data_IF_187930000812
#
_entry.id   IF_187930000812
#
_cell.length_a   1.000
_cell.length_b   1.000
_cell.length_c   1.000
_cell.angle_alpha   90.00
_cell.angle_beta   90.00
_cell.angle_gamma   90.00
#
_symmetry.space_group_name_H-M   'P 1'
#
loop_
_entity.id
_entity.type
_entity.pdbx_description
1 polymer ?
#
# COMPACT_ATOMS: atom_id res chain seq x y z
N UNK A 1 -34.41 -13.46 77.29
CA UNK A 1 -33.18 -13.86 76.99
C UNK A 1 -33.22 -13.86 75.17
N UNK A 2 -32.51 -13.38 74.80
CA UNK A 2 -32.88 -13.49 73.08
C UNK A 2 -31.39 -13.72 72.68
N UNK A 3 -30.30 -13.89 73.56
CA UNK A 3 -28.36 -13.47 72.91
C UNK A 3 -28.24 -14.94 71.98
N UNK A 4 -28.63 -16.45 71.89
CA UNK A 4 -28.57 -17.08 71.12
C UNK A 4 -28.98 -16.70 69.82
N UNK A 5 -30.14 -16.68 69.58
CA UNK A 5 -30.23 -16.76 67.83
C UNK A 5 -29.87 -15.68 67.09
N UNK A 6 -29.32 -14.37 68.19
CA UNK A 6 -28.68 -13.22 67.59
C UNK A 6 -27.30 -13.46 67.25
N UNK A 7 -26.40 -14.44 68.14
CA UNK A 7 -25.03 -14.96 67.53
C UNK A 7 -25.19 -15.39 66.07
N UNK A 8 -26.40 -16.44 66.40
CA UNK A 8 -26.66 -17.92 65.12
C UNK A 8 -26.34 -17.03 63.90
N UNK A 9 -27.40 -15.77 63.83
CA UNK A 9 -27.73 -15.06 62.52
C UNK A 9 -26.11 -14.23 61.95
N UNK A 10 -25.79 -14.13 62.96
CA UNK A 10 -24.47 -13.09 62.68
C UNK A 10 -23.01 -14.59 62.09
N UNK A 11 -23.34 -15.49 62.55
CA UNK A 11 -22.15 -16.52 62.44
C UNK A 11 -22.58 -17.16 60.75
N UNK A 12 -24.08 -17.18 60.84
CA UNK A 12 -24.30 -17.75 59.05
C UNK A 12 -24.33 -16.66 58.20
N UNK A 13 -24.69 -15.34 58.73
CA UNK A 13 -24.17 -14.43 57.46
C UNK A 13 -23.00 -14.23 57.21
N UNK A 14 -22.00 -14.51 58.62
CA UNK A 14 -20.34 -14.03 58.21
C UNK A 14 -20.00 -15.50 57.08
N UNK A 15 -20.64 -16.96 57.42
CA UNK A 15 -20.85 -17.69 56.63
C UNK A 15 -20.88 -17.46 55.16
N UNK A 16 -21.97 -17.10 54.91
CA UNK A 16 -22.73 -16.86 53.34
C UNK A 16 -21.60 -15.94 52.92
N UNK A 17 -21.21 -14.85 53.70
CA UNK A 17 -20.40 -14.05 52.89
C UNK A 17 -19.28 -14.27 52.55
N UNK A 18 -18.99 -14.73 53.38
CA UNK A 18 -17.40 -15.61 52.98
C UNK A 18 -17.52 -16.48 51.99
N UNK A 19 -18.55 -17.59 51.99
CA UNK A 19 -18.80 -18.17 50.57
C UNK A 19 -19.25 -17.29 49.48
N UNK A 20 -19.89 -16.20 49.55
CA UNK A 20 -20.31 -15.10 48.07
C UNK A 20 -18.68 -14.26 47.55
N UNK A 21 -17.76 -14.31 48.33
CA UNK A 21 -16.97 -13.52 48.27
C UNK A 21 -15.71 -14.44 47.34
N UNK A 22 -15.62 -16.30 48.11
CA UNK A 22 -15.09 -17.19 47.42
C UNK A 22 -15.70 -17.42 45.61
N UNK A 23 -17.13 -17.30 46.17
CA UNK A 23 -17.54 -17.93 44.45
C UNK A 23 -17.73 -16.05 43.49
N UNK A 24 -17.37 -15.17 43.96
CA UNK A 24 -17.10 -14.16 43.15
C UNK A 24 -15.64 -14.19 42.75
N UNK A 25 -14.84 -14.55 43.79
CA UNK A 25 -13.21 -14.85 43.52
C UNK A 25 -12.96 -15.49 42.38
N UNK A 26 -13.95 -17.20 42.35
CA UNK A 26 -13.77 -18.18 41.55
C UNK A 26 -14.00 -17.68 40.05
N UNK A 27 -15.66 -16.93 39.94
CA UNK A 27 -16.19 -15.81 38.58
C UNK A 27 -15.16 -15.14 38.38
N UNK A 28 -14.32 -14.31 39.01
CA UNK A 28 -13.46 -13.04 38.32
C UNK A 28 -12.32 -13.83 38.33
N UNK A 29 -11.71 -15.43 38.80
CA UNK A 29 -10.42 -15.64 38.25
C UNK A 29 -11.16 -16.70 37.15
N UNK A 30 -12.11 -16.91 36.60
CA UNK A 30 -13.04 -17.73 35.43
C UNK A 30 -12.57 -17.12 34.44
N UNK A 31 -13.55 -15.89 34.85
CA UNK A 31 -13.12 -14.66 33.72
C UNK A 31 -11.95 -13.94 33.33
N UNK A 32 -11.19 -13.80 33.78
CA UNK A 32 -9.40 -13.52 33.91
C UNK A 32 -9.12 -14.62 33.38
N UNK A 33 -9.08 -16.29 33.17
CA UNK A 33 -8.79 -17.29 32.55
C UNK A 33 -8.93 -17.20 31.24
N UNK A 34 -10.51 -17.20 31.39
CA UNK A 34 -11.44 -17.29 29.97
C UNK A 34 -10.66 -16.20 29.21
N UNK A 35 -10.90 -14.78 29.78
CA UNK A 35 -10.32 -14.08 28.41
C UNK A 35 -9.15 -13.47 27.64
N UNK A 36 -8.18 -14.40 28.75
CA UNK A 36 -6.11 -14.21 28.81
C UNK A 36 -6.33 -15.72 27.72
N UNK A 37 -7.11 -16.47 28.15
CA UNK A 37 -7.27 -18.02 27.02
C UNK A 37 -7.41 -17.92 25.37
N UNK A 38 -8.65 -17.03 25.38
CA UNK A 38 -9.27 -15.76 24.21
C UNK A 38 -8.40 -15.50 23.38
N UNK A 39 -7.47 -14.39 24.45
CA UNK A 39 -6.85 -13.86 24.08
C UNK A 39 -5.04 -14.06 23.55
N UNK A 40 -4.69 -15.20 24.13
CA UNK A 40 -3.77 -16.42 23.68
C UNK A 40 -4.28 -17.03 22.88
N UNK A 41 -5.07 -17.68 22.15
CA UNK A 41 -5.61 -18.46 21.28
C UNK A 41 -5.71 -17.49 19.95
N UNK A 42 -6.43 -16.31 20.30
CA UNK A 42 -6.58 -15.23 19.11
C UNK A 42 -5.25 -14.77 18.67
N UNK A 43 -4.32 -14.72 19.38
CA UNK A 43 -2.83 -14.44 19.15
C UNK A 43 -2.25 -15.34 18.36
N UNK A 44 -2.07 -16.62 18.83
CA UNK A 44 -1.79 -17.76 18.44
C UNK A 44 -2.19 -18.08 16.80
N UNK A 45 -3.58 -18.67 16.57
CA UNK A 45 -4.26 -18.58 15.14
C UNK A 45 -4.16 -17.50 14.44
N UNK A 46 -3.65 -15.90 14.82
CA UNK A 46 -3.06 -14.78 13.91
C UNK A 46 -1.67 -15.10 13.97
N UNK A 47 -0.81 -15.89 14.37
CA UNK A 47 0.57 -16.03 14.48
C UNK A 47 0.73 -17.29 13.15
N UNK A 48 -0.19 -18.53 13.04
CA UNK A 48 -0.16 -19.53 12.36
C UNK A 48 -0.65 -18.84 11.17
N UNK A 49 -1.56 -18.29 10.92
CA UNK A 49 -2.09 -17.40 9.63
C UNK A 49 -0.79 -16.55 8.86
N UNK A 50 -0.34 -15.66 9.79
CA UNK A 50 0.88 -14.94 9.60
C UNK A 50 1.91 -15.77 9.32
N UNK A 51 2.14 -16.61 10.03
CA UNK A 51 3.81 -17.14 9.08
C UNK A 51 4.17 -18.28 7.86
N UNK A 52 2.12 -18.35 7.79
CA UNK A 52 1.84 -18.54 6.15
C UNK A 52 1.68 -17.76 4.94
N UNK A 53 1.65 -16.18 5.78
CA UNK A 53 1.60 -15.16 4.87
C UNK A 53 3.07 -14.50 4.30
N UNK A 54 3.90 -14.21 6.07
CA UNK A 54 5.35 -14.05 6.01
C UNK A 54 6.15 -14.50 4.74
N UNK A 55 5.88 -16.06 5.40
CA UNK A 55 6.62 -17.13 4.53
C UNK A 55 6.43 -17.00 2.38
N UNK A 56 5.08 -16.58 2.35
CA UNK A 56 4.48 -16.10 0.88
C UNK A 56 5.33 -15.07 0.54
N UNK A 57 5.94 -14.26 1.76
CA UNK A 57 6.24 -12.71 1.17
C UNK A 57 7.55 -12.54 0.77
N UNK A 58 8.55 -13.32 1.98
CA UNK A 58 9.92 -13.07 2.50
C UNK A 58 10.75 -14.21 1.72
N UNK A 59 10.41 -15.43 0.60
CA UNK A 59 11.04 -16.70 0.53
C UNK A 59 11.86 -16.19 -0.65
N UNK A 60 13.29 -15.81 -1.06
CA UNK A 60 13.64 -16.23 -2.71
C UNK A 60 13.13 -17.11 -3.37
N UNK A 61 11.28 -17.27 -3.76
CA UNK A 61 11.59 -18.44 -4.79
C UNK A 61 12.64 -18.84 -5.81
N UNK A 62 12.37 -20.49 -6.03
CA UNK A 62 13.41 -20.79 -7.10
C UNK A 62 13.03 -20.13 -8.84
N UNK A 63 11.74 -19.34 -8.76
CA UNK A 63 11.13 -18.17 -9.44
C UNK A 63 11.72 -16.81 -9.70
N UNK A 64 12.21 -16.11 -8.69
CA UNK A 64 13.58 -15.47 -8.98
C UNK A 64 14.51 -15.31 -9.40
N UNK A 65 15.13 -16.70 -8.90
CA UNK A 65 16.28 -17.25 -9.82
C UNK A 65 15.90 -17.26 -11.31
N UNK A 66 15.23 -18.10 -11.44
CA UNK A 66 14.86 -18.09 -12.82
C UNK A 66 13.96 -16.75 -13.39
N UNK A 67 13.60 -15.75 -12.65
CA UNK A 67 13.27 -14.47 -13.19
C UNK A 67 14.63 -13.56 -13.99
N UNK A 68 16.00 -13.47 -12.60
CA UNK A 68 16.94 -13.00 -13.21
C UNK A 68 17.92 -13.51 -14.27
N UNK A 69 17.29 -14.69 -14.42
CA UNK A 69 18.36 -15.77 -15.72
C UNK A 69 17.56 -16.01 -17.15
N UNK A 70 16.17 -15.68 -17.00
CA UNK A 70 15.47 -14.70 -17.97
C UNK A 70 15.09 -13.80 -18.72
N UNK A 71 16.12 -12.33 -17.57
CA UNK A 71 15.71 -11.50 -17.74
C UNK A 71 17.37 -11.23 -18.55
N UNK A 72 18.95 -11.70 -18.34
CA UNK A 72 19.97 -11.74 -18.38
C UNK A 72 19.95 -12.36 -19.79
N UNK A 73 18.90 -13.61 -19.95
CA UNK A 73 19.13 -14.31 -21.54
C UNK A 73 18.36 -13.66 -22.73
N UNK A 74 17.70 -12.91 -22.23
CA UNK A 74 17.26 -11.88 -22.51
C UNK A 74 17.60 -10.52 -23.16
N UNK A 75 18.76 -9.78 -22.17
CA UNK A 75 19.54 -9.36 -22.49
C UNK A 75 20.84 -9.63 -24.01
N UNK A 76 21.40 -10.91 -23.33
CA UNK A 76 22.13 -11.63 -24.27
C UNK A 76 21.42 -11.82 -25.98
N UNK A 77 19.81 -11.90 -25.87
CA UNK A 77 19.67 -12.18 -27.06
C UNK A 77 19.24 -10.83 -28.31
N UNK A 78 18.71 -9.91 -27.48
CA UNK A 78 18.88 -8.31 -27.98
C UNK A 78 20.42 -8.05 -28.15
N UNK A 79 21.35 -8.05 -27.40
CA UNK A 79 22.94 -7.81 -28.06
C UNK A 79 23.27 -8.42 -29.03
N UNK A 80 23.10 -9.88 -29.19
CA UNK A 80 23.85 -10.80 -29.49
C UNK A 80 22.92 -10.87 -31.35
N UNK A 81 21.40 -11.08 -31.43
CA UNK A 81 20.92 -11.03 -32.48
C UNK A 81 19.60 -9.76 -32.39
N UNK A 82 20.40 -8.27 -32.78
CA UNK A 82 19.73 -7.17 -32.89
C UNK A 82 19.05 -7.04 -34.36
N UNK A 83 19.15 -8.03 -35.29
CA UNK A 83 18.44 -8.09 -36.79
C UNK A 83 17.56 -9.05 -36.57
N UNK A 84 17.17 -10.00 -35.21
CA UNK A 84 16.45 -11.12 -35.45
C UNK A 84 14.63 -10.75 -35.18
N UNK A 85 14.52 -9.75 -34.17
CA UNK A 85 13.66 -8.79 -33.87
C UNK A 85 12.97 -7.97 -34.40
N UNK A 86 11.74 -8.09 -35.29
CA UNK A 86 10.92 -6.92 -35.57
C UNK A 86 10.61 -5.85 -34.69
N UNK A 87 10.79 -4.08 -35.33
CA UNK A 87 11.44 -3.24 -33.90
C UNK A 87 9.85 -2.84 -32.94
N UNK A 88 8.96 -4.06 -33.33
CA UNK A 88 7.87 -4.02 -32.17
C UNK A 88 7.94 -5.13 -31.17
N UNK A 89 8.84 -6.26 -31.59
CA UNK A 89 9.27 -7.51 -30.79
C UNK A 89 10.34 -7.01 -29.59
N UNK A 90 11.75 -6.05 -30.37
CA UNK A 90 12.41 -5.70 -29.72
C UNK A 90 12.12 -4.44 -28.72
N UNK A 91 11.13 -3.57 -28.93
CA UNK A 91 10.53 -2.47 -28.42
C UNK A 91 9.98 -3.48 -27.41
N UNK A 92 8.86 -4.18 -27.09
CA UNK A 92 8.44 -5.04 -26.13
C UNK A 92 9.38 -5.50 -25.17
N UNK A 93 10.35 -6.37 -25.82
CA UNK A 93 11.61 -7.17 -25.30
C UNK A 93 12.28 -6.25 -23.96
N UNK A 94 12.62 -4.87 -24.94
CA UNK A 94 13.09 -3.82 -23.89
C UNK A 94 12.46 -3.13 -22.52
N UNK A 95 11.01 -3.05 -22.78
CA UNK A 95 10.02 -2.85 -21.82
C UNK A 95 9.72 -3.60 -20.66
N UNK A 96 9.84 -5.51 -20.78
CA UNK A 96 10.11 -6.54 -20.26
C UNK A 96 11.19 -6.50 -19.23
N UNK A 97 12.50 -6.22 -20.05
CA UNK A 97 13.61 -6.13 -19.59
C UNK A 97 13.85 -4.73 -18.25
N UNK A 98 13.56 -3.72 -19.30
CA UNK A 98 13.85 -2.48 -18.33
C UNK A 98 12.94 -2.88 -16.92
N UNK A 99 11.70 -3.32 -17.12
CA UNK A 99 10.66 -3.69 -15.70
C UNK A 99 11.30 -5.01 -14.88
N UNK A 100 11.88 -6.09 -15.36
CA UNK A 100 12.78 -6.82 -14.74
C UNK A 100 13.52 -6.13 -14.24
N UNK A 101 14.46 -5.66 -14.55
CA UNK A 101 15.60 -4.54 -13.62
C UNK A 101 15.52 -3.37 -12.70
N UNK A 102 14.01 -2.91 -12.82
CA UNK A 102 13.57 -2.35 -11.97
C UNK A 102 13.92 -2.30 -10.36
N UNK A 103 14.15 -3.94 -10.00
CA UNK A 103 14.11 -4.58 -8.77
C UNK A 103 15.85 -4.67 -8.73
N UNK A 104 16.53 -4.83 -9.46
CA UNK A 104 18.13 -5.21 -9.64
C UNK A 104 19.29 -4.12 -9.64
N UNK A 105 18.77 -3.29 -10.48
CA UNK A 105 19.20 -2.16 -11.09
C UNK A 105 18.27 -1.47 -11.87
N UNK A 106 18.04 -0.65 -10.42
CA UNK A 106 16.84 0.41 -11.28
C UNK A 106 17.21 1.46 -12.25
N UNK A 107 18.47 1.99 -11.95
CA UNK A 107 19.37 2.99 -12.76
C UNK A 107 18.60 2.60 -14.08
N UNK A 108 19.58 1.36 -14.20
CA UNK A 108 19.75 0.81 -16.05
C UNK A 108 17.98 0.37 -16.46
N UNK A 109 17.35 -0.01 -16.02
CA UNK A 109 15.88 -0.48 -15.62
C UNK A 109 15.60 1.12 -16.42
N UNK A 110 15.48 1.85 -15.53
CA UNK A 110 14.54 2.85 -15.77
C UNK A 110 15.26 3.84 -17.24
N UNK A 111 16.82 3.61 -17.30
CA UNK A 111 17.44 4.13 -18.64
C UNK A 111 16.76 3.21 -19.79
N UNK A 112 16.84 2.02 -20.21
CA UNK A 112 16.44 1.28 -21.21
C UNK A 112 14.73 1.08 -21.16
N UNK A 113 14.26 1.86 -19.87
CA UNK A 113 12.58 2.09 -20.27
C UNK A 113 12.42 3.30 -21.35
N UNK A 114 13.53 4.71 -20.61
CA UNK A 114 13.95 5.81 -21.25
C UNK A 114 14.02 5.75 -22.68
N UNK A 115 14.53 4.82 -23.37
CA UNK A 115 15.40 4.31 -24.61
C UNK A 115 13.78 3.93 -25.13
N UNK A 116 13.57 3.06 -24.71
CA UNK A 116 12.09 2.92 -25.59
C UNK A 116 11.50 4.17 -25.97
N UNK A 117 10.97 4.81 -24.60
CA UNK A 117 10.21 6.04 -24.65
C UNK A 117 10.32 7.36 -25.66
N UNK A 118 11.48 7.52 -25.99
CA UNK A 118 12.38 8.09 -26.91
C UNK A 118 12.62 7.69 -28.36
N UNK A 119 12.18 6.43 -28.37
CA UNK A 119 12.55 6.03 -29.73
C UNK A 119 11.12 6.51 -30.96
N UNK A 120 10.59 7.15 -31.50
CA UNK A 120 9.59 7.21 -32.46
C UNK A 120 9.24 5.96 -33.17
N UNK A 121 10.39 4.99 -33.11
CA UNK A 121 9.54 3.60 -34.69
C UNK A 121 9.43 2.94 -33.52
N UNK A 122 9.03 3.26 -32.09
CA UNK A 122 8.41 1.90 -31.03
C UNK A 122 7.05 2.37 -31.52
N UNK A 123 6.05 1.07 -31.40
CA UNK A 123 4.42 1.87 -31.39
C UNK A 123 4.29 2.85 -30.07
N UNK A 124 3.47 3.64 -30.14
CA UNK A 124 2.89 4.53 -28.97
C UNK A 124 2.29 3.83 -27.69
N UNK A 125 2.20 2.50 -28.21
CA UNK A 125 1.43 1.19 -27.11
C UNK A 125 2.72 0.98 -25.94
N UNK A 126 3.52 0.60 -26.67
CA UNK A 126 4.40 0.26 -25.89
C UNK A 126 5.37 1.50 -25.27
N UNK A 127 6.00 2.12 -25.81
CA UNK A 127 6.00 3.57 -25.16
C UNK A 127 5.35 4.02 -24.26
N UNK A 128 3.85 4.07 -24.45
CA UNK A 128 2.87 4.59 -23.04
C UNK A 128 3.22 2.98 -22.01
N UNK A 129 3.38 2.31 -22.32
CA UNK A 129 3.72 1.14 -21.32
C UNK A 129 4.94 1.38 -20.41
N UNK A 130 6.19 1.81 -21.72
CA UNK A 130 7.34 1.79 -20.66
C UNK A 130 7.02 3.09 -19.62
N UNK A 131 6.50 4.53 -20.28
CA UNK A 131 6.17 5.24 -19.19
C UNK A 131 5.33 4.83 -17.31
N UNK A 132 4.68 4.16 -17.93
CA UNK A 132 3.66 3.22 -16.95
C UNK A 132 5.03 2.54 -15.68
N UNK A 133 5.30 1.67 -16.46
CA UNK A 133 6.79 1.19 -15.74
C UNK A 133 7.56 2.13 -14.72
N UNK A 134 7.84 3.02 -15.52
CA UNK A 134 8.79 4.20 -14.55
C UNK A 134 8.44 4.83 -13.96
N UNK A 135 7.12 4.96 -13.74
CA UNK A 135 6.10 5.48 -12.68
C UNK A 135 5.64 4.72 -11.60
N UNK A 136 5.28 3.06 -12.15
CA UNK A 136 5.36 1.91 -11.22
C UNK A 136 6.86 1.91 -10.06
N UNK A 137 7.94 2.00 -10.79
CA UNK A 137 8.94 2.33 -9.78
C UNK A 137 9.30 3.53 -9.15
N UNK A 138 8.56 4.77 -9.38
CA UNK A 138 8.88 5.94 -8.87
C UNK A 138 7.18 5.61 -7.33
N UNK A 139 6.22 5.13 -7.81
CA UNK A 139 5.20 4.95 -6.85
C UNK A 139 5.24 4.04 -5.49
N UNK A 140 5.94 2.67 -5.78
CA UNK A 140 6.58 1.65 -5.39
C UNK A 140 7.52 2.14 -4.06
N UNK A 141 8.51 2.71 -4.68
CA UNK A 141 9.46 3.56 -3.77
C UNK A 141 9.54 4.99 -3.15
N UNK A 142 8.89 5.29 -2.12
CA UNK A 142 8.66 6.67 -1.53
C UNK A 142 9.65 7.48 -0.94
N UNK A 143 11.06 6.62 -1.16
CA UNK A 143 12.15 7.52 -0.74
C UNK A 143 13.48 8.20 -1.23
N UNK A 144 13.67 7.54 -2.16
CA UNK A 144 14.58 7.10 -3.30
C UNK A 144 14.53 9.33 -3.77
N UNK A 145 14.75 10.28 -3.32
CA UNK A 145 14.78 11.36 -4.26
C UNK A 145 15.89 11.74 -4.89
N UNK A 146 16.98 10.99 -4.56
CA UNK A 146 18.48 10.55 -5.95
C UNK A 146 17.91 10.52 -6.82
N UNK A 147 17.32 9.38 -6.84
CA UNK A 147 16.99 8.51 -7.86
C UNK A 147 15.84 9.46 -9.16
N UNK A 148 15.01 10.20 -8.42
CA UNK A 148 14.19 11.36 -9.25
C UNK A 148 15.01 12.20 -10.07
N UNK A 149 15.93 12.84 -9.18
CA UNK A 149 16.92 13.96 -9.23
C UNK A 149 17.82 14.08 -10.61
N UNK A 150 18.24 12.06 -10.51
CA UNK A 150 19.83 12.03 -11.02
C UNK A 150 19.85 10.74 -11.93
N UNK A 151 18.36 10.51 -12.20
CA UNK A 151 18.06 9.43 -12.94
C UNK A 151 16.70 9.34 -13.79
N UNK A 152 15.49 9.48 -13.14
CA UNK A 152 14.29 9.53 -13.42
C UNK A 152 13.87 11.16 -14.33
N UNK A 153 14.25 12.18 -13.93
CA UNK A 153 14.35 13.30 -14.80
C UNK A 153 15.36 14.13 -15.46
N UNK A 154 16.23 13.42 -15.83
CA UNK A 154 17.60 13.55 -16.41
C UNK A 154 17.71 12.64 -17.63
N UNK A 155 18.14 13.65 -18.91
CA UNK A 155 18.04 13.64 -20.05
C UNK A 155 16.96 14.67 -20.71
N UNK A 156 17.16 14.73 -21.99
CA UNK A 156 16.20 15.21 -23.16
C UNK A 156 14.97 14.80 -22.87
N UNK A 157 14.14 13.66 -22.72
CA UNK A 157 13.12 12.94 -23.00
C UNK A 157 12.16 13.65 -21.57
N UNK A 158 12.98 13.50 -20.62
CA UNK A 158 11.66 13.79 -19.56
C UNK A 158 12.83 15.53 -18.44
N UNK A 159 13.60 16.29 -18.94
CA UNK A 159 14.01 17.05 -17.96
C UNK A 159 13.38 18.29 -18.16
N UNK A 160 12.76 18.25 -19.21
CA UNK A 160 11.38 19.70 -19.09
C UNK A 160 10.53 19.56 -18.23
N UNK A 161 10.27 18.19 -18.01
CA UNK A 161 8.73 17.63 -16.91
C UNK A 161 8.99 18.30 -15.43
N UNK A 162 10.10 18.32 -15.29
CA UNK A 162 10.82 19.03 -13.76
C UNK A 162 10.97 20.00 -13.58
N UNK A 163 11.50 20.91 -14.91
CA UNK A 163 11.77 22.03 -14.99
C UNK A 163 10.29 22.80 -15.18
N UNK A 164 9.39 22.61 -16.32
CA UNK A 164 7.81 23.12 -16.13
C UNK A 164 7.31 22.95 -14.90
N UNK A 165 7.42 22.21 -13.94
CA UNK A 165 6.82 22.07 -13.13
C UNK A 165 7.26 22.74 -11.93
N UNK A 166 7.99 23.82 -11.87
CA UNK A 166 9.24 24.36 -10.41
C UNK A 166 9.69 23.42 -9.76
N UNK A 167 10.29 22.56 -10.57
CA UNK A 167 11.35 21.36 -9.60
C UNK A 167 10.06 20.83 -8.66
N UNK A 168 8.65 20.39 -8.97
CA UNK A 168 7.89 19.92 -8.18
C UNK A 168 7.96 18.25 -8.71
N UNK A 169 8.09 17.10 -8.27
CA UNK A 169 8.31 16.14 -8.32
C UNK A 169 6.72 15.68 -8.49
N UNK A 170 5.78 15.28 -7.88
CA UNK A 170 4.50 15.27 -7.93
C UNK A 170 3.91 15.31 -9.44
N UNK A 171 4.07 17.07 -9.63
CA UNK A 171 3.54 17.27 -10.57
C UNK A 171 4.10 16.82 -11.97
N UNK A 172 5.63 16.80 -11.77
CA UNK A 172 6.25 16.39 -13.07
C UNK A 172 6.06 14.69 -13.41
N UNK A 173 5.82 13.96 -12.37
CA UNK A 173 5.04 12.78 -12.33
C UNK A 173 3.48 12.52 -12.82
N UNK A 174 2.70 13.46 -12.37
CA UNK A 174 1.44 13.68 -13.19
C UNK A 174 1.49 13.72 -14.69
N UNK A 175 2.28 14.98 -15.05
CA UNK A 175 2.38 14.98 -16.34
C UNK A 175 2.70 14.01 -16.85
N UNK A 176 4.23 13.44 -16.74
CA UNK A 176 4.60 12.45 -16.92
C UNK A 176 3.89 11.02 -17.53
N UNK A 177 2.47 10.80 -16.32
CA UNK A 177 1.14 10.30 -16.74
C UNK A 177 0.09 10.84 -17.93
N UNK A 178 0.55 12.09 -17.94
CA UNK A 178 -0.18 13.07 -19.13
C UNK A 178 0.22 12.41 -20.25
N UNK A 179 1.54 12.36 -20.59
CA UNK A 179 2.07 11.80 -21.48
C UNK A 179 2.02 10.76 -22.10
N UNK A 180 1.39 9.68 -21.11
CA UNK A 180 1.57 7.97 -21.41
C UNK A 180 0.13 7.98 -21.95
N UNK A 181 -1.09 8.88 -21.47
CA UNK A 181 -2.20 9.13 -21.69
C UNK A 181 -2.51 9.32 -22.84
N UNK A 182 -1.56 10.44 -23.26
CA UNK A 182 -1.84 11.26 -24.77
C UNK A 182 -1.07 10.17 -25.59
N UNK A 183 0.01 9.29 -25.61
CA UNK A 183 0.64 8.04 -26.88
C UNK A 183 -0.53 6.76 -26.95
N UNK A 184 -0.87 6.03 -25.45
CA UNK A 184 -1.96 5.43 -25.54
C UNK A 184 -2.77 5.69 -24.60
N UNK A 185 -3.81 5.66 -24.40
CA UNK A 185 -4.75 5.97 -23.36
C UNK A 185 -4.95 4.01 -22.68
N UNK A 186 -4.91 4.57 -21.63
CA UNK A 186 -5.13 3.23 -20.46
C UNK A 186 -5.75 3.82 -18.63
N UNK A 187 -6.32 2.51 -18.16
CA UNK A 187 -6.72 2.81 -17.39
C UNK A 187 -6.04 3.71 -15.88
N UNK A 188 -4.84 2.73 -16.06
CA UNK A 188 -3.48 3.11 -14.64
C UNK A 188 -3.94 4.22 -14.71
N UNK A 189 -2.98 4.97 -15.81
CA UNK A 189 -2.42 6.30 -16.21
C UNK A 189 -3.25 7.30 -16.03
N UNK A 190 -4.63 7.50 -15.78
CA UNK A 190 -5.86 8.11 -15.95
C UNK A 190 -6.11 8.47 -14.91
N UNK A 191 -6.03 6.75 -13.51
CA UNK A 191 -6.67 6.55 -12.42
C UNK A 191 -5.60 7.28 -11.45
N UNK A 192 -4.13 7.72 -12.03
CA UNK A 192 -2.86 7.96 -11.55
C UNK A 192 -3.27 9.78 -11.57
N UNK A 193 -3.96 9.83 -12.64
CA UNK A 193 -4.01 11.37 -12.71
C UNK A 193 -4.42 12.18 -12.08
N UNK A 194 -5.72 11.44 -11.88
CA UNK A 194 -7.32 11.71 -10.91
C UNK A 194 -7.25 11.69 -9.90
N UNK A 195 -6.13 10.83 -9.01
CA UNK A 195 -5.95 10.51 -7.63
C UNK A 195 -4.99 11.72 -7.08
N UNK A 196 -3.97 12.27 -8.17
CA UNK A 196 -3.33 13.59 -7.88
C UNK A 196 -4.32 14.69 -7.76
N UNK A 197 -5.30 14.95 -8.44
CA UNK A 197 -5.92 16.21 -8.52
C UNK A 197 -7.08 16.01 -6.93
N UNK A 198 -7.71 14.69 -6.70
CA UNK A 198 -8.40 14.26 -5.57
C UNK A 198 -7.32 14.46 -4.05
N UNK A 199 -6.12 14.25 -4.28
CA UNK A 199 -5.35 14.64 -3.18
C UNK A 199 -4.30 15.49 -3.35
N UNK A 200 -4.91 17.08 -3.94
CA UNK A 200 -4.99 18.16 -4.28
C UNK A 200 -5.92 19.27 -3.57
N UNK A 201 -7.04 18.35 -3.94
CA UNK A 201 -8.99 19.01 -3.53
C UNK A 201 -8.45 18.73 -2.09
N UNK A 202 -8.17 17.16 -1.15
CA UNK A 202 -8.17 16.88 -0.14
C UNK A 202 -7.02 17.18 0.93
N UNK A 203 -5.59 17.38 0.25
CA UNK A 203 -4.72 17.83 0.94
C UNK A 203 -4.04 19.24 1.29
N UNK A 204 -4.48 20.02 0.61
CA UNK A 204 -4.40 21.37 0.03
C UNK A 204 -5.46 22.27 0.14
N UNK A 205 -5.54 22.99 1.67
CA UNK A 205 -6.77 23.81 1.88
C UNK A 205 -6.65 24.94 1.17
N UNK A 206 -5.38 25.57 0.74
CA UNK A 206 -5.25 26.75 0.69
C UNK A 206 -5.32 26.87 -0.97
N UNK A 207 -5.42 26.25 -1.79
CA UNK A 207 -6.21 26.03 -3.09
C UNK A 207 -7.15 27.03 -3.23
N UNK A 208 -7.62 28.19 -4.25
CA UNK A 208 -8.50 28.42 -4.26
C UNK A 208 -9.98 27.86 -5.12
N UNK A 209 -11.05 28.24 -4.76
CA UNK A 209 -12.11 27.60 -5.08
C UNK A 209 -12.65 27.37 -6.52
N UNK A 210 -12.20 28.20 -7.02
CA UNK A 210 -12.47 28.60 -8.65
C UNK A 210 -10.92 27.11 -9.18
N UNK A 211 -9.95 27.02 -8.89
CA UNK A 211 -9.01 26.05 -9.09
C UNK A 211 -9.38 24.46 -8.61
N UNK A 212 -10.04 24.40 -7.38
CA UNK A 212 -11.04 23.08 -6.63
C UNK A 212 -11.61 22.76 -7.49
N UNK A 213 -12.80 23.27 -8.31
CA UNK A 213 -13.71 23.00 -9.25
C UNK A 213 -13.28 22.45 -10.39
N UNK A 214 -11.96 23.26 -11.01
CA UNK A 214 -11.25 22.97 -12.03
C UNK A 214 -10.45 21.30 -11.82
N UNK A 215 -10.11 21.42 -10.63
CA UNK A 215 -9.56 19.87 -10.23
C UNK A 215 -10.27 18.85 -10.13
N UNK A 216 -11.57 19.13 -9.71
CA UNK A 216 -12.66 18.18 -9.37
C UNK A 216 -13.32 18.03 -11.15
N UNK A 217 -13.41 18.23 -11.74
CA UNK A 217 -13.82 18.26 -13.35
C UNK A 217 -12.73 17.31 -14.14
N UNK A 218 -11.33 18.10 -14.12
CA UNK A 218 -10.43 17.28 -14.19
C UNK A 218 -10.18 15.89 -13.74
N UNK A 219 -10.58 15.40 -12.21
CA UNK A 219 -11.10 14.30 -11.45
C UNK A 219 -11.79 13.58 -12.50
N UNK A 220 -12.76 14.13 -12.39
CA UNK A 220 -13.98 13.42 -12.96
C UNK A 220 -13.63 12.96 -14.40
N UNK A 221 -13.29 13.20 -15.22
CA UNK A 221 -13.06 13.86 -16.75
C UNK A 221 -11.77 11.81 -16.69
N UNK A 222 -10.64 12.16 -15.93
CA UNK A 222 -9.90 11.25 -16.09
C UNK A 222 -10.58 10.11 -15.40
N UNK A 223 -11.15 10.15 -14.30
CA UNK A 223 -12.30 8.92 -13.50
C UNK A 223 -12.62 8.16 -14.56
N UNK A 224 -13.59 8.97 -15.61
CA UNK A 224 -14.81 8.66 -16.59
C UNK A 224 -13.54 7.68 -17.50
N UNK A 225 -12.77 8.06 -18.26
CA UNK A 225 -11.89 7.90 -18.72
C UNK A 225 -11.06 6.44 -18.80
N UNK A 226 -10.70 6.17 -17.13
CA UNK A 226 -10.32 5.04 -16.76
C UNK A 226 -11.25 3.75 -16.64
N UNK A 227 -12.56 4.56 -16.17
CA UNK A 227 -14.03 3.51 -16.06
C UNK A 227 -13.93 2.90 -17.23
N UNK A 228 -14.09 3.40 -18.35
CA UNK A 228 -14.20 2.70 -19.87
C UNK A 228 -13.55 1.89 -20.22
N UNK A 229 -11.99 2.17 -20.34
CA UNK A 229 -10.79 1.53 -20.39
C UNK A 229 -10.73 0.46 -19.69
N UNK A 230 -11.21 0.29 -17.94
CA UNK A 230 -11.25 -0.69 -16.96
C UNK A 230 -12.44 -1.84 -17.62
N UNK A 231 -13.46 -1.27 -17.89
CA UNK A 231 -14.61 -2.12 -18.54
C UNK A 231 -14.01 -2.83 -19.66
N UNK A 232 -13.51 -2.63 -20.60
CA UNK A 232 -12.91 -2.86 -21.88
C UNK A 232 -11.93 -4.06 -21.51
N UNK A 233 -10.88 -3.74 -20.51
CA UNK A 233 -9.59 -4.67 -21.06
C UNK A 233 -9.95 -4.93 -19.41
N UNK A 234 -10.99 -5.24 -17.94
CA UNK A 234 -10.40 -5.60 -17.19
C UNK A 234 -9.86 -7.17 -17.76
N UNK A 235 -10.83 -7.88 -17.94
CA UNK A 235 -10.81 -9.47 -18.58
C UNK A 235 -9.14 -9.98 -19.15
N UNK A 236 -8.80 -9.01 -19.57
CA UNK A 236 -7.37 -8.71 -20.53
C UNK A 236 -5.82 -8.33 -19.41
N UNK A 237 -6.35 -7.68 -18.78
CA UNK A 237 -5.27 -6.78 -17.47
C UNK A 237 -4.70 -8.27 -16.90
N UNK A 238 -3.53 -8.54 -16.36
CA UNK A 238 -3.02 -9.09 -15.44
C UNK A 238 -3.57 -8.99 -14.22
N UNK A 239 -3.82 -10.02 -13.46
CA UNK A 239 -3.92 -9.76 -11.24
C UNK A 239 -3.36 -8.60 -11.06
N UNK A 240 -2.32 -8.30 -11.40
CA UNK A 240 -1.27 -7.65 -10.81
C UNK A 240 -2.05 -5.87 -11.33
N UNK A 241 -1.95 -5.62 -12.83
CA UNK A 241 -2.62 -4.20 -13.32
C UNK A 241 -4.27 -4.64 -12.88
N UNK A 242 -4.84 -5.21 -13.06
CA UNK A 242 -6.75 -5.21 -12.79
C UNK A 242 -6.80 -4.46 -11.07
N UNK A 243 -5.81 -5.34 -10.24
CA UNK A 243 -6.05 -5.11 -8.31
C UNK A 243 -5.24 -3.24 -8.50
N UNK A 244 -4.64 -3.04 -8.95
CA UNK A 244 -4.27 -2.04 -9.51
C UNK A 244 -4.91 -0.99 -9.51
N UNK A 245 -5.62 -0.79 -10.44
CA UNK A 245 -6.71 -0.23 -11.08
C UNK A 245 -8.28 -0.04 -10.02
N UNK A 246 -8.35 -0.91 -9.40
CA UNK A 246 -9.36 -1.11 -7.37
C UNK A 246 -8.69 -0.45 -6.91
N UNK A 247 -7.42 -0.41 -6.94
CA UNK A 247 -6.89 0.40 -5.40
C UNK A 247 -6.83 1.39 -5.63
N UNK A 248 -6.38 2.14 -7.22
CA UNK A 248 -6.54 3.57 -7.21
C UNK A 248 -7.86 3.81 -7.39
N UNK A 249 -8.64 3.64 -7.43
CA UNK A 249 -9.97 4.14 -8.31
C UNK A 249 -10.86 3.80 -6.36
N UNK A 250 -10.06 3.13 -5.52
CA UNK A 250 -11.23 3.05 -4.33
C UNK A 250 -10.31 4.65 -3.31
N UNK A 251 -9.07 4.45 -4.01
CA UNK A 251 -8.08 5.95 -3.38
C UNK A 251 -8.68 7.14 -3.36
N UNK A 252 -8.87 7.28 -5.30
CA UNK A 252 -9.93 8.64 -5.49
C UNK A 252 -10.93 8.83 -4.67
N UNK A 253 -12.18 7.51 -4.87
CA UNK A 253 -13.37 7.66 -4.05
C UNK A 253 -12.84 8.36 -2.59
N UNK A 254 -11.99 7.59 -1.92
CA UNK A 254 -11.93 7.68 -0.39
C UNK A 254 -11.29 9.35 -0.10
N UNK A 255 -10.13 10.05 -1.07
CA UNK A 255 -10.20 11.69 -1.00
C UNK A 255 -11.02 12.16 -1.67
N UNK A 256 -11.63 11.90 -2.79
CA UNK A 256 -12.78 13.05 -2.67
C UNK A 256 -14.26 12.99 -2.01
N UNK A 257 -13.87 12.49 -1.10
CA UNK A 257 -15.29 12.07 -0.20
C UNK A 257 -16.17 11.31 -0.19
N UNK A 258 -15.96 11.04 -1.42
CA UNK A 258 -17.00 9.85 -1.98
C UNK A 258 -17.94 8.36 -1.00
N UNK A 259 -18.45 7.62 -1.85
CA UNK A 259 -19.11 6.68 -1.18
C UNK A 259 -18.13 5.82 -0.41
N UNK A 260 -18.51 5.92 0.32
CA UNK A 260 -17.48 4.98 1.62
C UNK A 260 -17.20 3.24 0.76
N UNK A 261 -18.65 2.89 1.00
CA UNK A 261 -18.86 1.63 0.69
C UNK A 261 -18.46 1.14 -0.60
N UNK A 262 -18.17 2.15 -1.52
CA UNK A 262 -17.67 1.63 -2.76
C UNK A 262 -15.92 1.46 -2.67
N UNK A 263 -15.67 2.54 -1.94
CA UNK A 263 -14.12 2.57 -1.85
C UNK A 263 -13.89 1.30 -0.97
N UNK A 264 -14.55 0.81 0.03
CA UNK A 264 -14.27 -0.47 0.46
C UNK A 264 -13.85 -1.77 -0.38
N UNK A 265 -14.91 -1.80 -1.38
CA UNK A 265 -15.34 -2.90 -2.17
C UNK A 265 -14.62 -3.38 -3.20
N UNK A 266 -14.04 -1.85 -3.24
CA UNK A 266 -12.95 -1.61 -4.40
C UNK A 266 -11.77 -2.14 -3.79
N UNK A 267 -11.37 -2.16 -2.55
CA UNK A 267 -9.94 -2.07 -1.82
C UNK A 267 -9.66 -3.67 -1.50
N UNK A 268 -11.42 -4.44 -1.41
CA UNK A 268 -11.57 -5.82 -1.16
C UNK A 268 -11.07 -6.77 -3.04
N UNK A 269 -11.69 -5.99 -3.67
CA UNK A 269 -11.71 -6.18 -4.39
C UNK A 269 -10.06 -6.73 -5.45
N UNK A 270 -9.28 -5.25 -5.05
CA UNK A 270 -7.85 -5.15 -5.13
C UNK A 270 -7.25 -6.35 -4.66
N UNK A 271 -7.38 -6.27 -2.96
CA UNK A 271 -6.68 -7.50 -2.49
C UNK A 271 -7.04 -9.17 -2.32
N UNK A 272 -8.07 -9.51 -3.17
CA UNK A 272 -8.42 -10.50 -3.96
C UNK A 272 -8.08 -10.70 -4.77
N UNK A 273 -7.68 -9.81 -5.76
CA UNK A 273 -7.58 -9.58 -7.14
C UNK A 273 -5.47 -10.47 -7.02
N UNK A 274 -5.24 -9.74 -5.93
CA UNK A 274 -3.93 -10.15 -6.25
C UNK A 274 -3.07 -11.32 -5.60
N UNK A 275 -4.17 -12.02 -5.19
CA UNK A 275 -4.17 -13.13 -5.00
C UNK A 275 -4.54 -14.60 -5.79
N UNK A 276 -4.83 -14.16 -7.40
CA UNK A 276 -5.39 -15.09 -8.42
C UNK A 276 -3.75 -15.47 -8.18
N UNK A 277 -4.17 -16.94 -9.35
CA UNK A 277 -2.70 -17.31 -9.13
C UNK A 277 -2.55 -17.43 -10.84
N UNK A 278 -1.01 -17.83 -11.25
CA UNK A 278 0.06 -17.34 -10.90
C UNK A 278 0.22 -16.76 -10.11
N UNK A 279 0.66 -16.66 -8.69
CA UNK A 279 0.99 -15.41 -7.39
C UNK A 279 2.70 -15.37 -7.73
N UNK A 280 2.78 -14.10 -8.56
CA UNK A 280 3.96 -13.72 -8.72
C UNK A 280 4.45 -12.74 -7.83
N UNK A 281 5.69 -12.54 -7.70
CA UNK A 281 6.35 -11.34 -6.76
C UNK A 281 6.25 -10.16 -6.71
N UNK A 282 5.21 -9.63 -8.00
CA UNK A 282 4.57 -7.87 -8.09
C UNK A 282 2.99 -8.45 -7.60
N UNK A 283 2.53 -9.37 -7.29
CA UNK A 283 1.45 -9.37 -7.17
C UNK A 283 1.78 -9.18 -5.63
N UNK A 284 2.31 -9.70 -4.62
CA UNK A 284 2.42 -9.74 -3.05
C UNK A 284 3.18 -8.52 -3.16
N UNK A 285 3.89 -7.44 -3.63
CA UNK A 285 4.63 -6.28 -3.16
C UNK A 285 2.99 -5.41 -3.20
N UNK A 286 2.13 -5.33 -4.33
CA UNK A 286 1.12 -4.56 -4.27
C UNK A 286 -0.23 -5.11 -3.35
N UNK A 287 -0.09 -6.37 -2.87
CA UNK A 287 -1.32 -6.92 -1.72
C UNK A 287 -0.46 -6.30 -0.85
N UNK A 288 0.42 -6.02 -0.21
CA UNK A 288 1.39 -5.47 0.62
C UNK A 288 1.18 -3.64 0.72
N UNK A 289 1.28 -3.18 -0.26
CA UNK A 289 1.33 -2.12 -0.56
C UNK A 289 -0.58 -1.79 -0.54
N UNK A 290 -1.95 -2.26 -1.11
CA UNK A 290 -2.93 -2.45 -1.00
C UNK A 290 -3.21 -2.52 0.24
N UNK A 291 -2.99 -3.74 0.96
CA UNK A 291 -2.95 -3.87 2.15
C UNK A 291 -2.87 -2.62 3.45
N UNK A 292 -2.20 -2.02 3.12
CA UNK A 292 -1.41 -0.87 3.64
C UNK A 292 -2.55 0.50 3.56
N UNK A 293 -3.11 0.12 2.27
CA UNK A 293 -3.58 1.86 1.67
C UNK A 293 -5.37 1.48 2.45
N UNK A 294 -5.87 0.07 2.55
CA UNK A 294 -6.76 -0.27 3.61
C UNK A 294 -7.11 -0.50 4.74
N UNK A 295 -5.68 -0.23 4.78
CA UNK A 295 -5.97 -0.54 6.79
C UNK A 295 -5.97 1.17 6.85
N UNK A 296 -5.27 2.20 6.83
CA UNK A 296 -5.57 3.53 6.31
C UNK A 296 -6.62 4.20 6.64
N UNK A 297 -7.13 3.65 5.14
CA UNK A 297 -9.02 3.89 4.97
C UNK A 297 -9.68 3.76 5.92
N UNK A 298 -9.57 2.01 6.25
CA UNK A 298 -10.29 1.49 7.55
C UNK A 298 -10.34 2.22 8.74
N UNK A 299 -8.78 2.91 9.33
CA UNK A 299 -8.53 3.58 10.50
C UNK A 299 -9.58 5.13 10.47
N UNK A 300 -9.56 5.68 9.39
CA UNK A 300 -10.24 6.96 9.02
C UNK A 300 -11.84 6.68 8.77
N UNK A 301 -12.86 5.69 8.60
CA UNK A 301 -13.57 5.40 8.72
C UNK A 301 -14.00 4.57 9.73
N UNK A 302 -14.06 4.77 11.05
CA UNK A 302 -14.58 3.94 12.10
C UNK A 302 -15.71 3.13 12.19
N UNK A 303 -16.90 3.44 11.15
CA UNK A 303 -18.38 3.50 11.03
C UNK A 303 -18.57 2.10 10.26
N UNK A 304 -17.37 1.16 10.18
CA UNK A 304 -17.81 -0.44 9.37
C UNK A 304 -17.18 -1.11 10.86
N UNK A 305 -18.32 -2.25 11.06
CA UNK A 305 -17.25 -2.98 12.16
C UNK A 305 -16.26 -3.99 11.58
N UNK A 306 -14.98 -3.04 11.75
CA UNK A 306 -13.63 -3.42 10.92
C UNK A 306 -12.76 -4.13 11.72
N UNK A 307 -13.09 -3.60 12.80
CA UNK A 307 -12.00 -3.15 14.41
C UNK A 307 -10.47 -4.73 13.81
N UNK A 308 -11.30 -5.44 14.07
CA UNK A 308 -10.40 -6.92 13.73
C UNK A 308 -9.46 -7.37 12.47
N UNK A 309 -10.24 -6.87 10.98
CA UNK A 309 -9.61 -6.64 10.12
C UNK A 309 -8.12 -5.67 10.17
N UNK A 310 -8.48 -4.24 10.57
CA UNK A 310 -7.63 -3.02 10.90
C UNK A 310 -6.69 -3.91 11.77
N UNK A 311 -7.28 -4.52 12.72
CA UNK A 311 -5.98 -4.75 13.94
C UNK A 311 -4.85 -5.81 13.29
N UNK A 312 -5.67 -7.11 12.49
CA UNK A 312 -4.55 -8.39 11.56
C UNK A 312 -3.79 -7.74 10.51
N UNK A 313 -4.56 -6.15 9.99
CA UNK A 313 -3.49 -5.32 8.84
C UNK A 313 -2.51 -4.69 9.52
N UNK A 314 -2.70 -4.23 10.34
CA UNK A 314 -1.52 -3.74 11.53
C UNK A 314 -0.54 -4.46 11.88
N UNK A 315 -1.32 -5.37 12.28
CA UNK A 315 -0.05 -6.74 13.14
C UNK A 315 0.73 -7.11 12.08
N UNK A 316 0.61 -7.67 11.10
CA UNK A 316 0.95 -8.14 9.69
C UNK A 316 2.23 -6.78 9.22
N UNK A 317 2.19 -5.67 9.52
CA UNK A 317 2.68 -4.69 8.71
C UNK A 317 4.06 -4.47 9.64
N UNK A 318 3.40 -4.01 10.84
CA UNK A 318 3.90 -3.56 12.21
C UNK A 318 5.40 -4.95 12.31
N UNK A 319 4.86 -6.14 11.70
CA UNK A 319 6.12 -6.96 11.89
C UNK A 319 7.10 -6.84 10.83
N UNK A 320 6.71 -7.05 9.34
CA UNK A 320 7.24 -6.34 8.30
C UNK A 320 8.32 -5.80 8.17
N UNK A 321 7.85 -4.44 9.02
CA UNK A 321 8.85 -3.37 9.04
C UNK A 321 9.92 -4.02 10.14
N UNK A 322 9.58 -4.51 10.92
CA UNK A 322 10.60 -5.12 11.95
C UNK A 322 11.35 -6.29 11.39
N UNK A 323 11.50 -6.90 10.59
CA UNK A 323 11.91 -8.26 10.02
C UNK A 323 12.59 -8.09 9.14
N UNK A 324 12.02 -7.22 7.90
CA UNK A 324 13.11 -6.87 6.24
C UNK A 324 14.39 -6.13 7.01
N UNK A 325 15.40 -6.69 5.91
CA UNK A 325 17.21 -6.40 6.11
C UNK A 325 17.22 -5.10 5.87
N UNK A 326 16.30 -3.96 5.68
CA UNK A 326 17.10 -2.82 5.04
C UNK A 326 16.71 -1.87 5.98
N UNK A 327 17.77 -0.89 6.47
CA UNK A 327 16.85 -0.04 7.27
C UNK A 327 16.87 1.52 6.62
N UNK A 328 17.22 1.65 5.58
CA UNK A 328 17.19 2.83 4.60
C UNK A 328 15.89 3.53 4.20
N UNK A 329 15.24 1.77 3.45
CA UNK A 329 13.62 2.15 2.90
C UNK A 329 12.69 2.19 3.61
N UNK A 330 12.77 2.01 5.27
CA UNK A 330 11.57 2.08 5.92
C UNK A 330 10.50 3.03 6.31
N UNK A 331 10.99 4.45 5.68
CA UNK A 331 10.33 5.79 6.05
C UNK A 331 8.72 6.05 6.28
N UNK A 332 8.15 6.22 4.59
CA UNK A 332 6.69 6.92 4.01
C UNK A 332 5.86 5.80 4.48
N UNK A 333 6.29 4.70 4.24
CA UNK A 333 5.30 3.61 4.56
C UNK A 333 4.77 3.66 6.48
N UNK A 334 5.68 3.32 7.00
CA UNK A 334 5.91 3.36 8.47
C UNK A 334 5.24 4.78 8.95
N UNK A 335 5.53 6.24 8.31
CA UNK A 335 4.66 7.22 9.37
C UNK A 335 2.90 7.04 8.92
N UNK A 336 2.70 6.82 7.42
CA UNK A 336 1.47 6.85 7.46
C UNK A 336 0.49 5.83 8.08
N UNK A 337 1.87 4.55 8.26
CA UNK A 337 0.79 3.44 9.15
C UNK A 337 0.79 4.03 10.27
N UNK A 338 1.97 4.41 11.30
CA UNK A 338 1.69 5.54 12.40
C UNK A 338 1.00 6.99 12.60
N UNK A 339 0.10 7.35 11.46
CA UNK A 339 -0.39 8.10 11.67
C UNK A 339 -1.99 7.79 11.68
N UNK A 340 -2.37 6.22 11.01
CA UNK A 340 -3.86 5.74 10.74
C UNK A 340 -3.47 4.62 11.92
N UNK A 341 -2.41 4.56 12.68
CA UNK A 341 -1.99 3.77 14.41
C UNK A 341 -2.63 4.93 15.40
N UNK A 342 -2.06 6.16 15.22
CA UNK A 342 -2.78 7.22 15.88
C UNK A 342 -3.61 7.53 15.96
N UNK A 343 -4.55 7.95 14.72
CA UNK A 343 -6.01 8.41 14.79
C UNK A 343 -7.08 7.00 15.50
N UNK A 344 -6.71 5.88 15.23
CA UNK A 344 -6.81 4.11 16.05
C UNK A 344 -6.59 4.34 16.86
N UNK A 345 -5.58 4.78 18.09
CA UNK A 345 -5.87 4.98 19.09
C UNK A 345 -6.59 5.99 20.11
N UNK A 346 -7.10 6.74 19.68
CA UNK A 346 -8.38 7.51 19.81
C UNK A 346 -9.92 6.45 20.00
N UNK A 347 -10.02 6.14 19.12
CA UNK A 347 -10.83 4.56 18.77
C UNK A 347 -10.65 3.48 19.64
N UNK A 348 -9.75 3.05 19.80
CA UNK A 348 -9.62 1.90 20.44
C UNK A 348 -8.24 1.61 21.57
N UNK A 349 -8.88 2.31 22.53
CA UNK A 349 -6.91 2.33 23.55
C UNK A 349 -6.78 0.92 23.72
N UNK A 350 -7.00 0.07 23.81
CA UNK A 350 -6.52 -1.24 23.99
C UNK A 350 -5.50 -2.13 23.23
N UNK A 351 -5.18 -1.57 21.91
CA UNK A 351 -4.66 -1.79 20.95
C UNK A 351 -3.31 -0.89 21.09
N UNK A 352 -3.78 0.63 21.73
CA UNK A 352 -2.31 1.02 22.20
C UNK A 352 -1.14 0.91 22.56
N UNK A 353 -1.26 0.06 23.69
CA UNK A 353 -0.59 -0.76 24.23
C UNK A 353 0.13 -1.43 23.21
N UNK A 354 0.18 -2.42 22.10
CA UNK A 354 0.70 -2.62 21.35
C UNK A 354 1.55 -1.47 20.63
N UNK A 355 1.34 -0.60 19.84
CA UNK A 355 1.82 0.54 19.37
C UNK A 355 2.80 1.04 20.10
N UNK A 356 2.37 0.79 21.76
CA UNK A 356 3.50 1.64 22.91
C UNK A 356 4.47 0.87 22.81
N UNK A 357 4.51 -0.10 22.78
CA UNK A 357 5.52 -1.50 22.65
C UNK A 357 6.78 -1.40 21.58
N UNK A 358 6.65 -1.02 20.96
CA UNK A 358 7.34 -0.88 19.36
C UNK A 358 7.94 0.40 19.75
N UNK A 359 9.45 0.75 19.96
CA UNK A 359 10.16 2.12 20.24
C UNK A 359 10.46 2.78 18.86
N UNK A 360 9.34 3.51 18.64
CA UNK A 360 9.54 3.97 17.34
C UNK A 360 10.37 5.39 17.07
N UNK A 361 11.03 6.00 18.25
CA UNK A 361 12.04 6.72 17.74
C UNK A 361 13.12 6.65 17.43
N UNK A 362 13.74 5.22 17.13
CA UNK A 362 14.90 5.15 16.52
C UNK A 362 14.47 5.02 14.98
N UNK A 363 13.57 5.14 14.73
CA UNK A 363 12.65 4.74 13.23
C UNK A 363 12.48 5.70 12.66
N UNK A 364 12.15 7.17 12.94
CA UNK A 364 12.37 8.21 12.80
C UNK A 364 13.12 9.16 12.80
N UNK A 365 14.15 9.21 13.78
CA UNK A 365 15.26 9.52 13.89
C UNK A 365 15.87 10.84 12.82
N UNK A 366 15.88 12.09 12.51
CA UNK A 366 16.40 12.41 11.35
C UNK A 366 15.04 12.53 10.33
N UNK A 367 13.93 12.47 10.47
CA UNK A 367 12.63 12.68 9.46
C UNK A 367 12.40 14.35 9.80
N UNK A 368 11.51 15.14 9.05
CA UNK A 368 11.19 16.28 9.00
C UNK A 368 9.77 16.41 10.10
N UNK A 369 9.44 14.60 10.24
CA UNK A 369 8.32 14.18 11.33
C UNK A 369 8.79 14.12 12.57
N UNK A 370 10.14 13.61 12.86
CA UNK A 370 10.13 13.54 14.13
C UNK A 370 9.89 14.43 15.65
N UNK A 371 9.96 15.83 14.72
CA UNK A 371 9.24 17.29 15.24
C UNK A 371 7.75 17.02 15.64
N UNK A 372 7.07 15.99 14.78
CA UNK A 372 5.24 16.27 14.69
C UNK A 372 5.05 14.98 15.90
N UNK A 373 5.76 14.04 15.98
CA UNK A 373 5.64 12.49 16.88
C UNK A 373 5.87 12.88 18.31
N UNK A 374 6.79 14.09 18.58
CA UNK A 374 7.23 14.77 20.09
C UNK A 374 6.14 15.64 20.48
N UNK A 375 5.30 15.97 19.39
CA UNK A 375 4.41 17.10 19.62
C UNK A 375 2.82 16.02 20.20
#
# INVERSE_FOLDING_TARGET
MNEPQTQIRQATKKVVLIALVVALFFIGSGIYYYVRYQKETIQQEAFVDYQGAVQRYTTPTQENVDFYKASKDLEELLQQYPDTFSSRDEAFAKVMLGDSLGEIDRVRGTEILKDVVRNPKYPDGTRSLAINYIVNDYELDFIDRNFVKETLFVGEEFAHLLSDSGGDEDIAIRKLNERSVALSPNAIANYRIAKWYAAEIYLNPGVPESKRNEYFEKMNEHVAAGDQLLAQYENTMTPQRRGLAYELKARIIHLSGGNIEEAELLFQKALKTYKEPPITIFQRVYDMRSSFYYAAFLARNPIHDRAEDLRNLLKFHLYYFSTSWEPRERNVRIVSFLIAAREFRKIYPDLGAVIDKLDFREYVKGHPLELKLKQ
#
